data_IF_986367293116
#
_entry.id   IF_986367293116
#
_cell.length_a   1.000
_cell.length_b   1.000
_cell.length_c   1.000
_cell.angle_alpha   90.00
_cell.angle_beta   90.00
_cell.angle_gamma   90.00
#
_symmetry.space_group_name_H-M   'P 1'
#
loop_
_entity.id
_entity.type
_entity.pdbx_description
1 polymer ?
#
# COMPACT_ATOMS: atom_id res chain seq x y z
N UNK A 1 -42.21 -45.04 14.38
CA UNK A 1 -41.46 -43.79 14.55
C UNK A 1 -42.33 -42.88 13.50
N UNK A 2 -42.65 -41.71 14.28
CA UNK A 2 -43.83 -40.80 13.58
C UNK A 2 -43.17 -40.15 12.36
N UNK A 3 -44.01 -40.16 11.17
CA UNK A 3 -43.43 -39.55 10.09
C UNK A 3 -43.14 -37.92 10.41
N UNK A 4 -43.94 -37.29 10.56
CA UNK A 4 -43.12 -35.86 11.30
C UNK A 4 -41.89 -35.38 11.83
N UNK A 5 -41.74 -36.76 12.98
CA UNK A 5 -40.42 -36.91 13.42
C UNK A 5 -39.29 -36.79 12.99
N UNK A 6 -39.51 -38.02 11.98
CA UNK A 6 -38.52 -38.15 11.02
C UNK A 6 -37.79 -36.29 9.89
N UNK A 7 -39.08 -36.11 9.74
CA UNK A 7 -38.78 -34.92 8.90
C UNK A 7 -38.39 -33.30 9.36
N UNK A 8 -38.92 -33.38 10.97
CA UNK A 8 -38.17 -32.25 11.86
C UNK A 8 -36.96 -32.67 12.05
N UNK A 9 -35.94 -33.76 12.09
CA UNK A 9 -35.00 -34.02 12.24
C UNK A 9 -34.21 -33.90 11.03
N UNK A 10 -34.74 -34.08 9.90
CA UNK A 10 -34.17 -33.68 8.09
C UNK A 10 -33.66 -32.11 8.35
N UNK A 11 -34.52 -32.11 8.44
CA UNK A 11 -35.04 -29.92 8.49
C UNK A 11 -33.57 -29.43 9.15
N UNK A 12 -33.39 -30.13 10.73
CA UNK A 12 -32.37 -29.60 11.76
C UNK A 12 -31.21 -29.95 11.05
N UNK A 13 -31.27 -31.44 10.45
CA UNK A 13 -29.39 -31.06 9.69
C UNK A 13 -29.23 -30.46 8.68
N UNK A 14 -30.42 -30.19 8.03
CA UNK A 14 -30.56 -29.30 6.34
C UNK A 14 -30.13 -28.11 6.91
N UNK A 15 -30.34 -27.35 8.65
CA UNK A 15 -29.71 -25.90 8.29
C UNK A 15 -28.78 -26.11 9.58
N UNK A 16 -28.40 -27.00 10.17
CA UNK A 16 -27.06 -27.24 10.50
C UNK A 16 -25.76 -26.93 9.73
N UNK A 17 -26.20 -27.45 8.58
CA UNK A 17 -25.12 -28.15 7.66
C UNK A 17 -24.90 -26.43 6.83
N UNK A 18 -25.95 -25.90 6.53
CA UNK A 18 -26.35 -24.30 5.99
C UNK A 18 -25.20 -23.69 6.98
N UNK A 19 -25.96 -23.26 8.49
CA UNK A 19 -25.54 -22.60 9.26
C UNK A 19 -23.69 -23.01 9.14
N UNK A 20 -23.17 -24.30 9.15
CA UNK A 20 -21.58 -24.54 9.19
C UNK A 20 -20.97 -23.95 7.58
N UNK A 21 -21.81 -24.20 6.80
CA UNK A 21 -21.25 -23.62 5.68
C UNK A 21 -21.21 -21.94 5.45
N UNK A 22 -21.82 -21.21 5.90
CA UNK A 22 -21.95 -19.91 5.86
C UNK A 22 -20.91 -19.70 7.11
N UNK A 23 -20.26 -20.33 8.04
CA UNK A 23 -19.21 -20.41 8.91
C UNK A 23 -17.99 -20.35 8.28
N UNK A 24 -18.08 -21.34 7.02
CA UNK A 24 -17.08 -21.19 6.47
C UNK A 24 -16.90 -20.72 5.21
N UNK A 25 -17.66 -19.95 4.01
CA UNK A 25 -17.41 -18.87 3.32
C UNK A 25 -16.97 -17.70 3.79
N UNK A 26 -17.34 -17.15 5.66
CA UNK A 26 -16.86 -16.20 6.22
C UNK A 26 -15.46 -15.91 6.53
N UNK A 27 -14.60 -17.06 6.18
CA UNK A 27 -13.04 -17.21 5.87
C UNK A 27 -12.67 -16.95 4.57
N UNK A 28 -12.03 -15.64 3.98
CA UNK A 28 -11.87 -14.66 3.15
C UNK A 28 -10.79 -15.14 3.07
N UNK A 29 -10.06 -16.39 2.37
CA UNK A 29 -8.38 -16.35 1.65
C UNK A 29 -8.06 -14.88 1.74
N UNK A 30 -7.09 -14.02 2.68
CA UNK A 30 -6.74 -12.91 2.48
C UNK A 30 -6.24 -12.64 0.74
N UNK A 31 -6.51 -11.68 0.34
CA UNK A 31 -7.34 -10.82 -0.51
C UNK A 31 -6.13 -10.90 -1.88
N UNK A 32 -4.92 -11.72 -1.53
CA UNK A 32 -3.39 -11.93 -2.02
C UNK A 32 -3.49 -13.09 -3.06
N UNK A 33 -4.44 -13.74 -3.27
CA UNK A 33 -4.28 -15.26 -3.74
C UNK A 33 -3.25 -15.02 -5.20
N UNK A 34 -2.63 -16.30 -4.90
CA UNK A 34 -1.42 -16.64 -5.85
C UNK A 34 -0.06 -15.53 -6.59
N UNK A 35 -0.28 -14.35 -5.51
CA UNK A 35 0.22 -13.52 -6.26
C UNK A 35 1.52 -13.59 -5.85
N UNK A 36 3.09 -13.25 -5.86
CA UNK A 36 4.41 -13.24 -5.02
C UNK A 36 4.11 -12.50 -4.14
N UNK A 37 4.37 -13.23 -2.78
CA UNK A 37 4.62 -12.72 -1.14
C UNK A 37 5.47 -11.17 -1.19
N UNK A 38 5.05 -10.63 -0.51
CA UNK A 38 6.31 -9.23 -0.80
C UNK A 38 7.67 -9.57 -0.48
N UNK A 39 8.52 -10.58 0.41
CA UNK A 39 9.47 -11.10 0.22
C UNK A 39 10.35 -11.44 -1.17
N UNK A 40 9.56 -11.95 -1.84
CA UNK A 40 9.80 -12.51 -3.14
C UNK A 40 9.78 -11.93 -4.10
N UNK A 41 8.40 -10.79 -3.87
CA UNK A 41 8.65 -9.47 -5.27
C UNK A 41 9.58 -8.64 -4.98
N UNK A 42 10.31 -8.55 -3.45
CA UNK A 42 11.29 -7.30 -3.21
C UNK A 42 12.81 -8.20 -3.33
N UNK A 43 12.95 -9.58 -3.76
CA UNK A 43 13.84 -10.59 -4.07
C UNK A 43 14.09 -10.32 -5.22
N UNK A 44 12.63 -10.58 -6.48
CA UNK A 44 12.90 -10.68 -7.78
C UNK A 44 13.04 -9.15 -8.06
N UNK A 45 12.58 -8.25 -7.68
CA UNK A 45 12.53 -6.38 -8.22
C UNK A 45 13.40 -5.45 -7.28
N UNK A 46 14.30 -5.96 -6.73
CA UNK A 46 15.17 -5.09 -5.91
C UNK A 46 15.31 -3.54 -6.45
N UNK A 47 16.21 -3.81 -7.28
CA UNK A 47 16.68 -2.96 -8.95
C UNK A 47 16.09 -2.55 -8.90
N UNK A 48 14.45 -2.80 -9.53
CA UNK A 48 13.17 -2.19 -9.84
C UNK A 48 13.04 -0.98 -9.03
N UNK A 49 12.65 -1.55 -7.71
CA UNK A 49 12.32 -0.97 -6.31
C UNK A 49 12.95 0.18 -6.27
N UNK A 50 13.87 0.34 -5.82
CA UNK A 50 15.56 0.95 -5.73
C UNK A 50 15.37 2.00 -7.25
N UNK A 51 14.79 1.81 -8.23
CA UNK A 51 14.82 2.90 -9.04
C UNK A 51 13.86 3.29 -8.98
N UNK A 52 12.82 3.22 -8.84
CA UNK A 52 11.52 3.67 -8.31
C UNK A 52 11.69 4.66 -6.80
N UNK A 53 12.19 4.37 -6.24
CA UNK A 53 12.42 5.18 -4.94
C UNK A 53 13.34 6.33 -5.33
N UNK A 54 14.40 5.87 -6.14
CA UNK A 54 15.51 6.96 -6.80
C UNK A 54 15.36 8.08 -7.29
N UNK A 55 13.90 7.43 -8.40
CA UNK A 55 13.10 8.72 -9.33
C UNK A 55 12.29 9.33 -8.55
N UNK A 56 11.44 8.57 -7.57
CA UNK A 56 10.50 9.89 -6.71
C UNK A 56 11.38 10.39 -6.29
N UNK A 57 12.21 10.26 -5.04
CA UNK A 57 12.82 11.12 -4.23
C UNK A 57 13.92 12.45 -5.22
N UNK A 58 14.14 12.43 -6.77
CA UNK A 58 14.52 13.53 -7.14
C UNK A 58 13.01 14.31 -7.27
N UNK A 59 12.18 13.87 -7.06
CA UNK A 59 10.60 14.49 -7.98
C UNK A 59 9.95 15.23 -6.51
N UNK A 60 10.03 14.86 -5.26
CA UNK A 60 9.48 15.34 -4.32
C UNK A 60 10.19 16.87 -3.84
N UNK A 61 9.72 17.96 -3.91
CA UNK A 61 9.97 19.26 -3.70
C UNK A 61 10.63 19.66 -2.24
N UNK A 62 11.56 20.40 -1.80
CA UNK A 62 11.39 20.54 -0.54
C UNK A 62 10.58 20.79 0.54
N UNK A 63 10.69 20.70 1.59
CA UNK A 63 9.40 20.64 2.31
C UNK A 63 8.14 19.92 2.52
N UNK A 64 7.64 19.70 1.83
CA UNK A 64 6.81 18.59 1.42
C UNK A 64 7.08 16.94 1.13
N UNK A 65 6.11 16.12 1.94
CA UNK A 65 6.17 14.79 1.92
C UNK A 65 4.81 14.88 0.39
N UNK A 66 5.04 13.42 -0.51
CA UNK A 66 4.12 13.26 -1.68
C UNK A 66 4.02 11.83 -1.55
N UNK A 67 2.19 11.68 -1.72
CA UNK A 67 2.14 10.08 -1.77
C UNK A 67 0.96 10.31 -3.38
N UNK A 68 1.63 9.04 -3.44
CA UNK A 68 1.20 8.56 -4.99
C UNK A 68 0.43 7.35 -5.20
N UNK A 69 -0.50 6.84 -5.56
CA UNK A 69 -0.93 5.86 -5.90
C UNK A 69 -1.47 6.12 -6.84
N UNK A 70 -1.46 4.02 -7.73
CA UNK A 70 -2.21 4.29 -9.07
C UNK A 70 -3.15 3.12 -9.30
N UNK A 71 -4.10 2.86 -9.80
CA UNK A 71 -4.85 1.94 -9.83
C UNK A 71 -5.20 1.82 -11.24
N UNK A 72 -4.42 0.91 -11.98
CA UNK A 72 -4.87 0.35 -13.32
C UNK A 72 -5.73 -0.38 -13.86
N UNK A 73 -6.92 -1.21 -12.72
CA UNK A 73 -8.00 -0.96 -13.08
C UNK A 73 -9.20 0.06 -13.87
N UNK A 74 -8.74 1.28 -13.18
CA UNK A 74 -9.87 2.61 -13.90
C UNK A 74 -8.76 3.37 -14.11
N UNK A 75 -7.52 3.55 -14.45
CA UNK A 75 -6.90 4.08 -15.06
C UNK A 75 -6.75 5.56 -13.90
N UNK A 76 -6.83 5.49 -12.47
CA UNK A 76 -6.92 6.72 -11.64
C UNK A 76 -5.72 6.79 -10.69
N UNK A 77 -5.53 7.83 -10.02
CA UNK A 77 -4.53 8.23 -9.23
C UNK A 77 -5.22 8.49 -7.63
N UNK A 78 -4.18 8.29 -7.02
CA UNK A 78 -4.65 9.32 -5.43
C UNK A 78 -3.24 9.88 -5.63
N UNK A 79 -3.22 11.33 -5.21
CA UNK A 79 -2.13 12.04 -4.91
C UNK A 79 -2.70 12.91 -3.49
N UNK A 80 -1.67 13.41 -2.98
CA UNK A 80 -1.25 13.54 -1.47
C UNK A 80 -0.15 14.41 -1.33
N UNK A 81 -0.41 16.02 -0.56
CA UNK A 81 0.50 16.50 -0.56
C UNK A 81 0.70 16.97 0.78
N UNK A 82 1.47 16.69 1.36
CA UNK A 82 1.53 16.86 2.78
C UNK A 82 2.42 18.57 3.04
N UNK A 83 2.23 19.12 3.71
CA UNK A 83 3.20 20.52 3.69
C UNK A 83 4.01 20.14 5.27
N UNK A 84 5.51 20.39 4.90
CA UNK A 84 6.54 20.40 6.28
C UNK A 84 6.67 21.70 6.62
N UNK A 85 6.63 22.16 7.79
CA UNK A 85 7.14 23.44 8.42
C UNK A 85 8.83 23.19 8.37
N UNK A 86 9.04 23.92 7.77
CA UNK A 86 10.74 24.14 7.66
C UNK A 86 11.10 24.13 9.34
N UNK A 87 10.89 24.50 9.75
CA UNK A 87 11.64 24.91 11.24
C UNK A 87 11.25 24.21 12.42
N UNK A 88 10.17 23.46 12.44
CA UNK A 88 9.67 22.46 13.57
C UNK A 88 9.76 21.32 12.53
N UNK A 89 9.68 21.25 11.34
CA UNK A 89 10.32 19.40 10.86
C UNK A 89 8.49 18.84 11.01
N UNK A 90 7.58 19.74 11.04
CA UNK A 90 6.30 19.17 11.76
C UNK A 90 5.90 19.45 10.28
N UNK A 91 4.73 17.91 10.27
CA UNK A 91 3.44 18.17 9.05
C UNK A 91 2.39 19.20 9.05
N UNK A 92 2.13 19.91 8.33
CA UNK A 92 0.87 21.13 8.12
C UNK A 92 -0.42 20.03 7.51
N UNK A 93 -1.37 20.31 8.46
CA UNK A 93 -2.63 19.77 8.03
C UNK A 93 -3.60 20.92 7.94
N UNK A 94 -4.48 20.61 7.30
CA UNK A 94 -5.26 19.23 6.18
C UNK A 94 -4.15 19.86 4.82
N UNK A 95 -3.32 17.62 4.76
CA UNK A 95 -3.11 17.68 3.32
C UNK A 95 -3.87 18.70 2.11
N UNK A 96 -3.13 18.71 0.95
CA UNK A 96 -3.78 18.87 -0.38
C UNK A 96 -3.90 17.58 -0.86
N UNK A 97 -5.18 17.42 -1.97
CA UNK A 97 -4.52 16.25 -2.32
C UNK A 97 -6.24 15.48 -3.04
N UNK A 98 -6.17 14.75 -3.58
CA UNK A 98 -7.36 13.90 -4.55
C UNK A 98 -7.82 12.43 -4.35
N UNK A 99 -8.16 12.10 -4.23
CA UNK A 99 -8.71 10.10 -4.54
C UNK A 99 -9.63 10.21 -6.13
N UNK A 100 -9.02 8.73 -6.54
CA UNK A 100 -9.75 8.58 -7.69
C UNK A 100 -9.92 9.84 -8.75
N UNK A 101 -8.51 10.29 -9.25
CA UNK A 101 -8.34 11.72 -9.91
C UNK A 101 -8.12 11.35 -11.46
N UNK A 102 -8.78 11.94 -12.40
CA UNK A 102 -8.38 11.15 -14.02
C UNK A 102 -7.71 12.05 -14.44
N UNK A 103 -6.63 11.57 -15.16
CA UNK A 103 -5.77 12.46 -16.31
C UNK A 103 -6.01 13.17 -16.79
N UNK A 104 -5.75 14.15 -16.86
CA UNK A 104 -5.86 15.62 -17.57
C UNK A 104 -7.31 16.29 -16.82
N UNK A 105 -7.57 16.10 -15.78
CA UNK A 105 -8.59 16.92 -15.19
C UNK A 105 -8.08 17.88 -14.72
N UNK A 106 -8.74 18.82 -14.09
CA UNK A 106 -8.21 20.60 -13.76
C UNK A 106 -7.86 20.13 -12.27
N UNK A 107 -8.37 19.32 -11.77
CA UNK A 107 -7.48 18.94 -10.34
C UNK A 107 -6.26 17.83 -10.31
N UNK A 108 -6.07 17.42 -11.14
CA UNK A 108 -4.52 16.76 -11.33
C UNK A 108 -3.81 17.76 -12.17
N UNK A 109 -4.05 18.65 -13.48
CA UNK A 109 -3.36 19.60 -13.43
C UNK A 109 -3.08 20.82 -12.54
N UNK A 110 -3.71 20.90 -11.14
CA UNK A 110 -3.06 21.58 -10.18
C UNK A 110 -2.40 21.47 -9.46
N UNK A 111 -2.45 19.83 -8.94
CA UNK A 111 -1.46 19.39 -7.98
C UNK A 111 -0.01 19.10 -9.05
N UNK A 112 -0.32 18.80 -10.51
CA UNK A 112 1.11 18.43 -10.70
C UNK A 112 1.98 20.20 -10.91
N UNK A 113 0.73 21.06 -11.16
CA UNK A 113 1.60 22.53 -11.10
C UNK A 113 1.91 23.21 -9.76
N UNK A 114 1.60 22.29 -8.63
CA UNK A 114 2.13 22.99 -7.76
C UNK A 114 3.69 21.75 -6.93
N UNK A 115 3.07 20.63 -7.42
CA UNK A 115 4.78 20.30 -7.39
C UNK A 115 5.81 19.75 -8.63
N UNK A 116 5.23 21.10 -9.40
CA UNK A 116 6.47 21.28 -10.50
C UNK A 116 6.62 19.90 -11.83
N UNK A 117 5.10 19.54 -11.44
CA UNK A 117 5.49 17.94 -12.52
C UNK A 117 4.44 17.92 -13.36
N UNK A 118 4.82 17.03 -14.45
CA UNK A 118 4.40 17.04 -15.78
C UNK A 118 3.82 15.90 -15.61
N UNK A 119 2.77 15.50 -16.97
CA UNK A 119 2.32 13.94 -17.30
C UNK A 119 3.28 12.77 -17.89
N UNK A 120 4.74 13.36 -18.06
CA UNK A 120 5.57 12.24 -18.71
C UNK A 120 6.14 12.25 -16.85
N UNK A 121 6.28 13.24 -16.07
CA UNK A 121 6.50 12.69 -14.74
C UNK A 121 5.82 11.79 -14.28
N UNK A 122 4.05 11.28 -14.22
CA UNK A 122 3.47 10.64 -13.83
C UNK A 122 3.51 9.03 -14.80
N UNK A 123 3.46 9.52 -15.99
CA UNK A 123 3.80 8.45 -16.88
C UNK A 123 4.92 7.55 -16.72
N UNK A 124 6.35 8.11 -16.15
CA UNK A 124 7.26 7.47 -15.57
C UNK A 124 7.16 6.81 -14.12
N UNK A 125 6.39 7.34 -13.38
CA UNK A 125 6.18 6.87 -12.38
C UNK A 125 5.47 5.78 -12.44
N UNK A 126 4.28 5.97 -13.40
CA UNK A 126 3.40 4.72 -13.50
C UNK A 126 4.83 3.48 -14.05
N UNK A 127 4.99 3.57 -15.04
CA UNK A 127 6.27 2.28 -15.57
C UNK A 127 6.83 2.29 -14.25
N UNK A 128 7.48 3.16 -13.68
CA UNK A 128 8.54 2.45 -12.70
C UNK A 128 7.67 1.53 -11.74
N UNK A 129 6.49 1.92 -10.85
CA UNK A 129 5.30 1.11 -10.25
C UNK A 129 5.14 -0.06 -10.78
N UNK A 130 4.59 -0.15 -12.20
CA UNK A 130 5.12 -1.36 -12.91
C UNK A 130 5.87 -2.51 -12.69
N UNK A 131 6.87 -1.88 -13.35
CA UNK A 131 7.97 -2.53 -13.45
C UNK A 131 8.61 -3.29 -11.89
N UNK A 132 8.25 -2.54 -10.84
CA UNK A 132 8.89 -3.02 -10.04
C UNK A 132 7.43 -3.99 -9.45
N UNK A 133 6.31 -4.35 -10.03
CA UNK A 133 4.74 -4.96 -9.41
C UNK A 133 4.74 -4.08 -8.43
N UNK A 134 4.56 -3.16 -8.09
CA UNK A 134 3.60 -1.94 -6.94
C UNK A 134 2.82 -1.16 -7.33
N UNK A 135 1.51 -0.48 -6.58
CA UNK A 135 0.80 -0.01 -6.56
C UNK A 135 0.42 1.61 -6.23
N UNK A 136 2.09 2.08 -5.19
CA UNK A 136 2.42 3.43 -4.84
C UNK A 136 3.71 3.78 -4.27
N UNK A 137 3.74 4.92 -4.19
CA UNK A 137 4.91 5.45 -3.49
C UNK A 137 4.77 6.73 -2.68
N UNK A 138 5.40 7.21 -1.75
CA UNK A 138 5.32 8.22 -0.79
C UNK A 138 6.09 8.55 0.20
N UNK A 139 6.56 9.78 0.52
CA UNK A 139 7.24 10.04 1.73
C UNK A 139 8.60 10.74 1.30
N UNK A 140 9.30 11.08 2.15
CA UNK A 140 10.57 11.47 1.84
C UNK A 140 11.85 10.55 2.59
N UNK A 141 12.28 10.47 3.58
CA UNK A 141 12.95 9.16 4.56
C UNK A 141 12.16 8.84 5.55
N UNK A 142 12.37 7.92 5.35
CA UNK A 142 12.36 6.66 4.45
C UNK A 142 11.24 6.92 3.52
N UNK A 143 11.60 6.40 2.23
CA UNK A 143 10.87 6.36 0.80
C UNK A 143 9.59 4.96 1.25
N UNK A 144 8.49 5.61 1.08
CA UNK A 144 7.30 4.13 1.42
C UNK A 144 7.00 3.35 -0.15
N UNK A 145 7.22 2.56 -0.49
CA UNK A 145 6.75 1.71 -1.67
C UNK A 145 5.87 1.12 -1.29
N UNK A 146 4.54 1.58 -1.69
CA UNK A 146 3.36 0.35 -1.50
C UNK A 146 3.52 -0.67 -2.62
N UNK A 147 3.89 -1.75 -2.21
CA UNK A 147 3.52 -2.99 -3.09
C UNK A 147 1.92 -3.77 -3.15
N UNK A 148 1.32 -3.67 -2.31
CA UNK A 148 -0.44 -3.85 -2.35
C UNK A 148 -0.88 -3.28 -1.41
N UNK A 149 -2.40 -3.17 -1.76
CA UNK A 149 -3.63 -2.53 -0.81
C UNK A 149 -4.90 -3.05 -0.72
N UNK A 150 -5.91 -3.34 -0.35
CA UNK A 150 -7.09 -4.16 0.18
C UNK A 150 -7.75 -3.58 1.32
N UNK A 151 -8.32 -2.61 1.17
CA UNK A 151 -9.25 -2.29 1.98
C UNK A 151 -8.09 -1.38 3.43
N UNK A 152 -8.34 -2.19 4.46
CA UNK A 152 -7.26 -1.73 5.12
C UNK A 152 -5.44 -2.75 5.64
N UNK A 153 -6.25 -3.49 4.64
CA UNK A 153 -4.90 -4.21 4.24
C UNK A 153 -3.77 -3.30 3.64
N UNK A 154 -2.57 -3.49 3.77
CA UNK A 154 -1.09 -2.95 3.09
C UNK A 154 -0.14 -3.81 3.47
N UNK A 155 0.37 -3.50 2.34
CA UNK A 155 2.13 -4.26 2.06
C UNK A 155 3.21 -3.32 1.60
N UNK A 156 4.26 -3.27 2.00
CA UNK A 156 5.06 -1.77 1.44
C UNK A 156 6.70 -2.51 1.82
N UNK A 157 7.16 -1.48 1.21
CA UNK A 157 9.00 -1.31 1.68
C UNK A 157 8.97 -0.20 2.40
N UNK A 158 9.71 0.03 3.55
CA UNK A 158 10.31 1.17 3.86
C UNK A 158 11.09 1.39 3.41
N UNK A 159 12.40 2.43 2.44
CA UNK A 159 14.11 2.33 2.05
C UNK A 159 14.23 3.32 2.40
N UNK A 160 15.43 3.29 2.94
CA UNK A 160 16.11 4.32 4.07
C UNK A 160 17.15 4.89 3.15
N UNK A 161 18.04 5.76 2.69
CA UNK A 161 19.25 6.57 2.54
C UNK A 161 20.16 5.51 2.98
N UNK A 162 20.10 5.54 4.21
CA UNK A 162 21.19 5.31 5.06
C UNK A 162 21.09 3.70 5.84
N UNK A 163 21.82 3.38 6.55
CA UNK A 163 21.83 1.81 7.03
C UNK A 163 20.90 2.19 8.57
N UNK A 164 19.80 1.34 8.66
CA UNK A 164 19.02 1.56 10.02
C UNK A 164 20.42 1.24 11.01
N UNK A 165 20.27 2.16 11.98
CA UNK A 165 20.60 1.95 13.27
C UNK A 165 20.17 1.08 14.16
N UNK A 166 21.18 0.58 15.54
CA UNK A 166 20.80 -0.86 15.59
C UNK A 166 19.73 -0.31 16.35
N UNK A 167 19.01 0.82 17.03
CA UNK A 167 18.33 1.17 17.75
C UNK A 167 16.81 1.31 17.19
N UNK A 168 16.56 1.73 15.55
CA UNK A 168 15.65 1.13 14.59
C UNK A 168 15.90 0.04 14.04
N UNK A 169 16.63 -1.00 14.35
CA UNK A 169 16.48 -2.22 14.16
C UNK A 169 15.81 -3.45 15.38
N UNK A 170 16.13 -2.46 16.23
CA UNK A 170 15.38 -3.24 16.94
C UNK A 170 14.13 -2.72 17.40
N UNK A 171 13.60 -1.29 17.49
CA UNK A 171 12.18 -1.22 16.90
C UNK A 171 11.26 -1.57 16.38
N UNK A 172 11.83 -1.99 14.90
CA UNK A 172 11.09 -2.50 13.95
C UNK A 172 10.66 -4.05 14.09
N UNK A 173 12.07 -4.31 14.94
CA UNK A 173 11.49 -5.82 14.94
C UNK A 173 10.77 -6.03 15.79
N UNK A 174 10.61 -5.33 16.57
CA UNK A 174 9.15 -5.27 17.86
C UNK A 174 8.10 -5.02 17.68
N UNK A 175 8.06 -4.11 16.85
CA UNK A 175 6.95 -3.61 16.54
C UNK A 175 5.89 -4.67 15.12
N UNK A 176 4.65 -4.69 15.74
CA UNK A 176 3.87 -5.93 15.06
C UNK A 176 3.31 -5.01 13.44
N UNK A 177 3.84 -6.59 12.46
CA UNK A 177 3.37 -5.83 10.92
C UNK A 177 4.66 -5.44 10.40
N UNK A 178 5.77 -5.36 10.80
CA UNK A 178 7.29 -4.91 10.65
C UNK A 178 8.30 -5.89 10.67
N UNK A 179 8.81 -5.64 9.46
CA UNK A 179 10.63 -6.65 9.99
C UNK A 179 11.74 -6.20 9.11
N UNK A 180 12.62 -6.21 9.53
CA UNK A 180 13.94 -5.85 9.22
C UNK A 180 14.40 -6.52 7.76
N UNK A 181 14.26 -6.27 6.98
CA UNK A 181 14.89 -6.86 5.74
C UNK A 181 16.49 -6.78 5.59
N UNK A 182 16.81 -5.98 5.26
CA UNK A 182 18.46 -5.86 5.04
C UNK A 182 18.73 -4.02 5.75
N UNK A 183 20.39 -4.01 5.74
CA UNK A 183 20.44 -2.75 6.22
C UNK A 183 19.31 -1.70 6.42
N UNK A 184 19.30 -1.38 4.89
CA UNK A 184 18.49 -0.18 4.59
C UNK A 184 16.91 -0.27 4.15
N UNK A 185 16.47 -1.70 4.55
CA UNK A 185 15.34 -1.79 4.40
C UNK A 185 14.12 -2.66 5.29
N UNK A 186 12.86 -2.29 5.34
CA UNK A 186 11.77 -2.73 6.46
C UNK A 186 10.89 -3.00 5.54
N UNK A 187 10.41 -4.03 5.81
CA UNK A 187 8.87 -4.94 5.17
C UNK A 187 8.07 -4.20 6.39
N UNK A 188 6.75 -3.73 5.96
CA UNK A 188 5.75 -3.20 6.64
C UNK A 188 4.63 -4.44 5.89
N UNK A 189 3.88 -4.76 6.66
CA UNK A 189 2.59 -5.71 6.52
C UNK A 189 1.39 -5.70 7.54
N UNK A 190 0.10 -4.68 7.13
CA UNK A 190 -1.07 -3.93 8.23
C UNK A 190 -2.06 -5.30 7.61
N UNK A 191 -2.33 -5.85 8.79
CA UNK A 191 -3.55 -6.30 8.66
C UNK A 191 -4.93 -5.73 9.38
N UNK A 192 -6.29 -5.73 9.00
CA UNK A 192 -7.10 -5.89 10.10
C UNK A 192 -6.94 -6.11 11.01
N UNK A 193 -7.28 -5.69 12.42
CA UNK A 193 -7.17 -6.32 13.83
C UNK A 193 -8.99 -6.59 13.91
#
# INVERSE_FOLDING_TARGET
>A
MNKAIILTMILLVFFGITWLGIQLFSFSPSSFGNKLSLHENFKAKSSQIISLKNYFEKLIPENVNVSFEFSSENNKFDLGILLINPATKMEVYPAIGGEKISPGSAQMDSLLDYLNWNMVNIDTLVSKLQQSNCVGVSGGNPIQILFRKSGLESTSYLIFDQPLSDSLQKLYNHKEGYSVYNETTVLREIYPL
#
